data_IF_371151944430
#
_entry.id   IF_371151944430
#
_cell.length_a   1.000
_cell.length_b   1.000
_cell.length_c   1.000
_cell.angle_alpha   90.00
_cell.angle_beta   90.00
_cell.angle_gamma   90.00
#
_symmetry.space_group_name_H-M   'P 1'
#
loop_
_entity.id
_entity.type
_entity.pdbx_description
1 polymer ?
#
# COMPACT_ATOMS: atom_id res chain seq x y z
N UNK A 1 -3.20 -52.21 16.77
CA UNK A 1 -3.17 -50.68 16.59
C UNK A 1 -3.67 -50.34 15.45
N UNK A 2 -4.74 -49.36 14.84
CA UNK A 2 -5.44 -49.24 14.30
C UNK A 2 -4.68 -47.70 13.46
N UNK A 3 -3.91 -47.34 12.47
CA UNK A 3 -3.42 -46.42 12.05
C UNK A 3 -4.50 -45.23 11.74
N UNK A 4 -5.22 -44.38 12.17
CA UNK A 4 -6.42 -43.00 12.04
C UNK A 4 -5.34 -42.43 10.46
N UNK A 5 -5.73 -42.73 8.99
CA UNK A 5 -5.34 -41.70 8.18
C UNK A 5 -5.70 -40.58 8.40
N UNK A 6 -5.19 -39.66 8.53
CA UNK A 6 -5.09 -38.23 8.63
C UNK A 6 -5.68 -37.92 7.24
N UNK A 7 -7.24 -38.04 7.29
CA UNK A 7 -7.74 -37.62 5.38
C UNK A 7 -7.00 -35.89 5.36
N UNK A 8 -7.11 -35.10 4.28
CA UNK A 8 -6.51 -34.00 3.41
C UNK A 8 -7.99 -33.05 4.23
N UNK A 9 -7.35 -31.85 4.83
CA UNK A 9 -8.37 -30.62 5.24
C UNK A 9 -8.22 -30.08 3.72
N UNK A 10 -9.32 -30.75 2.98
CA UNK A 10 -9.46 -29.82 1.78
C UNK A 10 -9.79 -28.50 2.22
N UNK A 11 -8.95 -27.52 2.29
CA UNK A 11 -9.34 -26.44 2.13
C UNK A 11 -10.38 -25.46 1.32
N UNK A 12 -11.42 -24.95 2.34
CA UNK A 12 -12.70 -24.73 1.49
C UNK A 12 -12.02 -24.00 0.02
N UNK A 13 -12.46 -24.24 -0.80
CA UNK A 13 -12.39 -23.26 -2.49
C UNK A 13 -13.32 -22.30 -2.07
N UNK A 14 -12.91 -21.13 -1.49
CA UNK A 14 -13.69 -20.13 -1.61
C UNK A 14 -14.19 -19.72 -3.40
N UNK A 15 -15.05 -20.52 -3.86
CA UNK A 15 -15.47 -19.96 -4.89
C UNK A 15 -17.01 -19.20 -4.91
N UNK A 16 -16.86 -18.61 -3.80
CA UNK A 16 -17.89 -17.25 -3.68
C UNK A 16 -16.55 -15.93 -4.19
N UNK A 17 -17.61 -15.67 -5.19
CA UNK A 17 -16.73 -13.99 -5.39
C UNK A 17 -17.31 -13.07 -4.61
N UNK A 18 -15.86 -12.00 -4.25
CA UNK A 18 -16.20 -11.26 -2.93
C UNK A 18 -15.43 -11.36 -1.99
N UNK A 19 -14.76 -12.40 -1.85
CA UNK A 19 -13.54 -12.65 -0.55
C UNK A 19 -12.16 -12.60 -0.77
N UNK A 20 -11.42 -11.77 0.00
CA UNK A 20 -10.03 -11.18 0.10
C UNK A 20 -9.19 -12.62 0.22
N UNK A 21 -8.73 -12.67 -0.86
CA UNK A 21 -7.55 -13.54 -1.17
C UNK A 21 -6.36 -13.31 -0.88
N UNK A 22 -5.15 -13.92 0.41
CA UNK A 22 -4.60 -13.57 0.70
C UNK A 22 -3.11 -13.68 -0.78
N UNK A 23 -2.62 -12.71 -1.53
CA UNK A 23 -1.60 -12.75 -2.15
C UNK A 23 0.15 -13.10 -1.53
N UNK A 24 -0.10 -11.93 -0.57
CA UNK A 24 1.16 -12.30 0.18
C UNK A 24 2.05 -11.43 0.94
N UNK A 25 2.71 -11.53 1.65
CA UNK A 25 3.18 -10.59 2.72
C UNK A 25 4.76 -10.50 3.08
N UNK A 26 5.11 -8.99 3.16
CA UNK A 26 6.21 -9.06 2.94
C UNK A 26 6.79 -8.19 4.55
N UNK A 27 7.73 -8.66 4.98
CA UNK A 27 8.03 -8.31 6.24
C UNK A 27 9.34 -7.10 6.24
N UNK A 28 9.51 -6.17 6.56
CA UNK A 28 10.91 -5.41 6.87
C UNK A 28 11.51 -5.33 8.33
N UNK A 29 13.13 -5.88 7.78
CA UNK A 29 14.11 -5.98 8.48
C UNK A 29 14.81 -5.02 7.86
N UNK A 30 14.53 -3.83 8.36
CA UNK A 30 15.94 -2.68 8.06
C UNK A 30 15.50 -2.71 6.40
N UNK A 31 14.95 -2.85 5.70
CA UNK A 31 14.21 -3.09 4.02
C UNK A 31 14.47 -1.83 3.72
N UNK A 32 14.94 -1.33 2.57
CA UNK A 32 15.07 -0.38 1.71
C UNK A 32 13.61 -0.51 1.03
N UNK A 33 12.73 -1.19 0.84
CA UNK A 33 11.64 -1.27 0.26
C UNK A 33 10.77 -2.35 0.47
N UNK A 34 9.32 -2.48 0.47
CA UNK A 34 8.62 -4.05 0.60
C UNK A 34 8.05 -3.96 -0.93
N UNK A 35 8.32 -5.04 -1.28
CA UNK A 35 7.69 -5.36 -2.68
C UNK A 35 6.93 -6.95 -2.79
N UNK A 36 5.52 -6.38 -3.04
CA UNK A 36 4.48 -8.08 -3.21
C UNK A 36 4.72 -8.26 -5.00
N UNK A 37 4.93 -9.29 -5.56
CA UNK A 37 4.98 -9.63 -6.92
C UNK A 37 3.84 -10.66 -6.76
N UNK A 38 2.92 -10.94 -8.28
CA UNK A 38 2.05 -12.14 -8.22
C UNK A 38 0.52 -11.54 -8.25
N UNK A 39 0.47 -10.18 -8.43
CA UNK A 39 -0.86 -9.59 -9.08
C UNK A 39 -0.87 -9.94 -10.40
N UNK A 40 -2.63 -10.42 -10.18
CA UNK A 40 -2.58 -10.89 -11.22
C UNK A 40 -4.35 -10.42 -11.99
N UNK A 41 -4.33 -9.84 -13.00
CA UNK A 41 -5.32 -9.02 -13.29
C UNK A 41 -6.60 -10.17 -14.18
N UNK A 42 -6.07 -11.04 -14.71
CA UNK A 42 -6.96 -11.82 -15.11
C UNK A 42 -7.81 -12.66 -13.77
N UNK A 43 -7.35 -12.76 -12.92
CA UNK A 43 -8.04 -13.17 -11.52
C UNK A 43 -8.56 -12.67 -10.60
N UNK A 44 -8.22 -11.06 -10.54
CA UNK A 44 -8.66 -10.19 -9.68
C UNK A 44 -8.81 -8.67 -10.14
N UNK A 45 -10.08 -8.11 -9.27
CA UNK A 45 -10.54 -7.12 -10.11
C UNK A 45 -10.21 -5.76 -9.46
N UNK A 46 -9.80 -6.13 -7.98
CA UNK A 46 -9.26 -4.87 -7.15
C UNK A 46 -8.32 -5.85 -6.13
N UNK A 47 -7.05 -5.26 -5.63
CA UNK A 47 -6.08 -5.34 -4.61
C UNK A 47 -6.21 -4.63 -3.65
N UNK A 48 -6.83 -5.02 -2.08
CA UNK A 48 -7.02 -4.55 -1.03
C UNK A 48 -4.84 -4.68 -0.63
N UNK A 49 -4.46 -3.48 -0.51
CA UNK A 49 -3.09 -3.35 0.04
C UNK A 49 -3.05 -3.02 1.66
N UNK A 50 -2.69 -3.59 2.78
CA UNK A 50 -2.75 -3.24 3.69
C UNK A 50 -1.17 -2.76 4.44
N UNK A 51 -1.46 -2.03 5.09
CA UNK A 51 0.20 -1.02 5.49
C UNK A 51 -0.02 -1.60 7.04
N UNK A 52 0.96 -2.61 8.09
CA UNK A 52 0.57 -1.86 9.15
C UNK A 52 2.35 -2.09 9.39
N UNK A 53 2.16 -1.28 11.04
CA UNK A 53 3.54 -1.24 11.89
C UNK A 53 4.32 -0.65 10.91
N UNK A 54 4.61 0.01 10.14
CA UNK A 54 5.82 0.60 9.31
C UNK A 54 6.26 1.75 9.94
N UNK A 55 7.30 1.71 10.35
CA UNK A 55 8.53 2.88 11.46
C UNK A 55 9.66 3.00 10.16
N UNK A 56 9.70 4.07 9.70
CA UNK A 56 10.60 4.56 8.83
C UNK A 56 12.28 4.60 9.91
N UNK A 57 12.98 4.16 9.02
CA UNK A 57 15.20 4.76 9.85
C UNK A 57 15.16 6.20 10.21
N UNK A 58 14.64 7.03 9.11
CA UNK A 58 14.79 8.19 8.94
C UNK A 58 13.41 9.26 9.52
N UNK A 59 13.67 10.13 10.17
CA UNK A 59 12.36 10.51 10.58
C UNK A 59 11.86 11.76 9.97
N UNK A 60 10.78 12.10 9.85
CA UNK A 60 10.15 12.84 9.00
C UNK A 60 9.85 12.41 7.60
N UNK A 61 9.63 11.88 7.28
CA UNK A 61 10.18 11.08 5.52
C UNK A 61 8.63 10.38 5.66
N UNK A 62 7.95 10.54 3.73
CA UNK A 62 6.99 10.19 3.66
C UNK A 62 6.79 8.96 2.91
N UNK A 63 5.54 8.26 2.91
CA UNK A 63 5.82 7.00 2.71
C UNK A 63 4.85 6.94 1.36
N UNK A 64 5.32 6.47 0.38
CA UNK A 64 5.31 5.82 -1.34
C UNK A 64 5.04 4.74 -1.79
N UNK A 65 3.56 4.63 -2.73
CA UNK A 65 3.66 3.42 -3.53
C UNK A 65 3.85 3.52 -4.60
N UNK A 66 4.99 2.03 -5.36
CA UNK A 66 4.84 2.73 -7.08
C UNK A 66 3.98 0.98 -7.48
N UNK A 67 3.87 1.11 -8.44
CA UNK A 67 3.27 0.09 -9.19
C UNK A 67 4.68 -0.63 -10.17
N UNK A 68 4.66 -2.00 -11.14
CA UNK A 68 5.28 -2.42 -11.93
C UNK A 68 4.46 -3.51 -12.46
N UNK A 69 5.29 -3.85 -13.70
CA UNK A 69 4.95 -5.48 -14.67
C UNK A 69 5.97 -6.30 -14.38
N UNK A 70 6.59 -6.91 -14.97
CA UNK A 70 7.03 -8.34 -15.29
C UNK A 70 8.83 -7.07 -15.55
N UNK A 71 8.98 -6.53 -16.45
CA UNK A 71 10.09 -5.21 -16.04
C UNK A 71 10.58 -4.76 -15.43
N UNK A 72 9.90 -4.42 -14.12
CA UNK A 72 10.20 -3.61 -12.85
C UNK A 72 9.24 -3.27 -12.21
N UNK A 73 9.72 -2.31 -11.56
CA UNK A 73 8.89 -1.18 -10.94
C UNK A 73 9.23 0.12 -11.70
N UNK A 74 7.92 1.01 -11.61
CA UNK A 74 7.97 2.24 -12.79
C UNK A 74 8.50 3.18 -12.02
N UNK A 75 9.14 4.13 -12.18
CA UNK A 75 9.47 5.38 -11.51
C UNK A 75 10.34 6.41 -12.16
N UNK A 76 9.39 6.81 -13.68
CA UNK A 76 9.98 7.74 -14.23
C UNK A 76 9.63 8.90 -13.78
N UNK A 77 9.81 10.31 -13.61
CA UNK A 77 9.26 11.21 -13.37
C UNK A 77 7.94 11.65 -13.88
N UNK A 78 6.98 11.52 -14.67
CA UNK A 78 5.96 11.21 -14.94
C UNK A 78 4.95 10.30 -15.11
N UNK A 79 5.25 8.90 -14.36
CA UNK A 79 4.75 8.11 -14.08
C UNK A 79 3.56 8.12 -13.37
N UNK A 80 3.58 8.99 -12.47
CA UNK A 80 2.13 9.13 -11.45
C UNK A 80 1.66 10.48 -11.09
N UNK A 81 0.01 10.27 -11.12
CA UNK A 81 -0.16 11.37 -10.38
C UNK A 81 -0.73 11.13 -8.98
N UNK A 82 -0.81 12.27 -8.29
CA UNK A 82 -1.70 11.98 -6.96
C UNK A 82 -1.86 13.19 -5.87
N UNK A 83 -3.26 12.48 -5.40
CA UNK A 83 -3.52 13.48 -4.22
C UNK A 83 -3.52 13.07 -2.56
N UNK A 84 -3.55 13.47 -2.00
CA UNK A 84 -3.13 13.19 -0.53
C UNK A 84 -3.90 14.34 0.72
N UNK A 85 -4.63 13.95 1.23
CA UNK A 85 -5.36 14.91 2.84
C UNK A 85 -4.74 14.16 4.05
N UNK A 86 -4.58 15.34 5.09
CA UNK A 86 -4.47 15.15 6.51
C UNK A 86 -4.75 15.80 7.15
N UNK A 87 -5.64 15.15 8.14
CA UNK A 87 -6.48 15.81 9.06
C UNK A 87 -5.74 15.67 11.21
N UNK A 88 -5.10 16.68 11.34
CA UNK A 88 -4.51 16.27 12.51
C UNK A 88 -5.86 16.56 14.01
N UNK A 89 -5.24 15.64 14.92
CA UNK A 89 -6.20 14.94 16.24
C UNK A 89 -5.43 15.65 17.19
N UNK A 90 -4.64 17.28 16.56
CA UNK A 90 -4.07 17.81 18.19
C UNK A 90 -5.07 19.28 18.03
N UNK A 91 -5.56 19.62 19.34
CA UNK A 91 -6.38 20.41 19.74
C UNK A 91 -6.12 21.98 19.22
N UNK A 92 -4.76 22.29 19.33
CA UNK A 92 -4.49 23.71 19.24
C UNK A 92 -4.60 24.40 17.98
N UNK A 93 -4.38 23.28 17.07
CA UNK A 93 -3.95 23.98 15.39
C UNK A 93 -4.84 22.93 14.13
N UNK A 94 -5.42 22.67 14.44
CA UNK A 94 -5.84 21.71 13.04
C UNK A 94 -4.92 22.03 11.84
N UNK A 95 -4.06 21.39 11.38
CA UNK A 95 -3.28 21.72 9.96
C UNK A 95 -4.06 20.66 9.47
N UNK A 96 -5.27 21.26 8.34
CA UNK A 96 -5.81 20.17 7.59
C UNK A 96 -5.07 20.36 6.39
N UNK A 97 -4.36 19.71 5.39
CA UNK A 97 -3.66 20.09 4.47
C UNK A 97 -4.00 18.95 3.48
N UNK A 98 -4.12 19.56 2.36
CA UNK A 98 -3.99 19.04 0.76
C UNK A 98 -3.43 18.86 -0.06
N UNK A 99 -2.41 18.05 -0.34
CA UNK A 99 -1.03 18.27 -1.43
C UNK A 99 -1.84 17.33 -2.50
N UNK A 100 -0.79 17.98 -4.16
CA UNK A 100 -0.85 17.08 -4.99
C UNK A 100 -0.01 17.39 -5.90
N UNK A 101 0.18 16.21 -6.84
CA UNK A 101 1.19 16.06 -8.15
C UNK A 101 0.65 15.64 -9.39
N UNK A 102 0.28 15.94 -10.31
CA UNK A 102 -0.05 15.42 -11.66
C UNK A 102 1.50 14.83 -12.27
N UNK A 103 2.66 15.36 -12.29
CA UNK A 103 3.67 13.98 -12.70
C UNK A 103 4.58 14.07 -11.59
N UNK A 104 4.73 13.02 -11.20
CA UNK A 104 5.87 12.38 -10.43
C UNK A 104 6.34 10.66 -10.37
N UNK A 105 7.82 10.64 -9.49
CA UNK A 105 7.76 9.23 -10.11
C UNK A 105 7.26 8.07 -9.11
N UNK A 106 6.20 8.69 -8.16
CA UNK A 106 5.48 7.74 -7.25
C UNK A 106 4.28 8.27 -6.70
N UNK A 107 3.18 7.56 -5.95
CA UNK A 107 2.12 8.31 -5.29
C UNK A 107 2.11 8.59 -4.03
N UNK A 108 1.88 9.46 -3.75
CA UNK A 108 2.35 9.84 -1.95
C UNK A 108 0.87 9.69 -1.41
N UNK A 109 1.22 8.88 -0.30
CA UNK A 109 0.51 8.25 0.61
C UNK A 109 -0.13 9.16 1.74
N UNK A 110 0.90 10.59 1.81
CA UNK A 110 0.01 11.22 3.10
C UNK A 110 0.49 12.64 2.81
N UNK A 111 -0.28 13.76 3.32
CA UNK A 111 -1.21 15.13 2.94
C UNK A 111 0.11 15.98 3.71
N UNK A 112 0.59 16.68 4.57
CA UNK A 112 1.08 17.51 4.57
C UNK A 112 2.41 17.30 6.03
N UNK A 113 2.16 16.15 6.75
CA UNK A 113 3.20 15.84 7.30
C UNK A 113 3.56 13.93 6.97
N UNK A 114 4.96 14.23 7.24
CA UNK A 114 5.21 12.73 6.89
C UNK A 114 5.71 11.71 8.40
N UNK A 115 5.97 10.80 8.35
CA UNK A 115 6.39 9.57 9.35
C UNK A 115 7.24 9.80 10.54
N UNK A 116 7.30 10.18 11.51
CA UNK A 116 7.83 9.98 12.52
C UNK A 116 8.72 8.18 13.02
N UNK A 117 9.91 8.68 13.49
CA UNK A 117 10.70 7.43 13.86
C UNK A 117 10.92 6.75 15.28
N UNK A 118 9.90 7.48 16.25
CA UNK A 118 10.40 7.42 17.29
C UNK A 118 9.63 6.53 17.47
N UNK A 119 10.01 5.80 19.24
CA UNK A 119 9.03 4.84 19.69
C UNK A 119 7.63 5.22 19.94
N UNK A 120 6.97 4.42 19.19
CA UNK A 120 4.98 4.64 19.37
C UNK A 120 4.65 5.35 18.60
N UNK A 121 5.58 5.51 17.32
CA UNK A 121 5.13 6.41 16.35
C UNK A 121 5.06 5.18 14.81
N UNK A 122 4.63 5.57 14.10
CA UNK A 122 4.33 4.58 12.62
C UNK A 122 3.34 4.96 11.63
N UNK A 123 2.90 4.24 11.02
CA UNK A 123 2.57 4.28 9.77
C UNK A 123 1.51 2.85 9.19
N UNK A 124 0.14 3.34 9.29
CA UNK A 124 -0.71 2.37 9.03
C UNK A 124 -1.78 2.78 7.79
N UNK A 125 -2.45 1.70 7.23
CA UNK A 125 -3.37 2.03 5.87
C UNK A 125 -4.08 1.25 5.21
N UNK A 126 -5.24 0.91 4.51
CA UNK A 126 -5.77 0.31 3.96
C UNK A 126 -6.08 0.79 2.43
N UNK A 127 -5.87 0.77 1.53
CA UNK A 127 -5.45 1.06 0.17
C UNK A 127 -6.20 0.12 -1.05
N UNK A 128 -7.16 0.48 -1.56
CA UNK A 128 -7.60 -0.47 -2.73
C UNK A 128 -6.92 0.12 -4.26
N UNK A 129 -6.15 -0.71 -4.59
CA UNK A 129 -5.69 -0.73 -5.85
C UNK A 129 -7.03 -1.16 -7.08
N UNK A 130 -7.29 -0.47 -7.30
CA UNK A 130 -8.44 -0.55 -8.90
C UNK A 130 -7.79 -0.77 -10.16
N UNK A 131 -7.96 -1.83 -10.90
CA UNK A 131 -7.46 -2.26 -11.94
C UNK A 131 -8.52 -3.37 -12.51
N UNK A 132 -9.55 -2.51 -13.32
CA UNK A 132 -10.79 -3.73 -14.12
C UNK A 132 -9.97 -4.60 -14.87
N UNK A 133 -10.19 -5.97 -14.83
CA UNK A 133 -9.82 -6.59 -15.82
C UNK A 133 -9.35 -6.25 -17.20
N UNK A 134 -8.30 -7.29 -18.05
CA UNK A 134 -8.13 -6.65 -19.50
C UNK A 134 -7.54 -5.55 -20.04
N UNK A 135 -6.70 -4.74 -19.31
CA UNK A 135 -6.03 -4.04 -19.01
C UNK A 135 -6.15 -2.71 -20.14
N UNK A 136 -7.35 -1.95 -19.68
CA UNK A 136 -7.60 -1.21 -20.50
C UNK A 136 -7.97 0.25 -19.87
N UNK A 137 -7.08 -0.02 -18.41
CA UNK A 137 -7.52 1.42 -17.92
C UNK A 137 -6.21 1.00 -16.93
N UNK A 138 -5.97 2.64 -16.54
CA UNK A 138 -4.71 2.98 -15.41
C UNK A 138 -4.65 2.30 -14.09
N UNK A 139 -3.96 1.67 -13.48
CA UNK A 139 -4.15 1.30 -11.86
C UNK A 139 -4.53 2.52 -11.49
N UNK A 140 -5.25 2.61 -10.62
CA UNK A 140 -6.02 3.51 -9.54
C UNK A 140 -5.78 3.11 -8.57
N UNK A 141 -5.62 4.25 -7.08
CA UNK A 141 -5.05 3.55 -5.77
C UNK A 141 -5.97 4.57 -4.88
N UNK A 142 -6.79 3.68 -4.05
CA UNK A 142 -7.60 4.92 -3.27
C UNK A 142 -7.23 4.55 -1.72
N UNK A 143 -7.42 5.13 -0.89
CA UNK A 143 -7.36 4.40 0.53
C UNK A 143 -7.17 5.83 2.12
N UNK A 144 -7.25 5.32 3.18
CA UNK A 144 -7.45 5.59 4.34
C UNK A 144 -6.22 5.15 5.18
N UNK A 145 -5.08 6.19 5.58
CA UNK A 145 -4.24 6.10 6.49
C UNK A 145 -4.27 6.97 8.03
N UNK A 146 -3.43 6.02 8.74
CA UNK A 146 -3.29 6.87 9.90
C UNK A 146 -1.91 6.49 10.21
N UNK A 147 -1.27 8.43 10.68
CA UNK A 147 0.44 8.12 11.06
C UNK A 147 0.37 8.78 12.46
N UNK A 148 1.28 8.85 13.06
CA UNK A 148 2.26 9.98 13.76
C UNK A 148 3.47 10.23 12.81
N UNK A 149 3.49 11.64 13.08
CA UNK A 149 4.48 12.93 12.53
C UNK A 149 5.85 12.68 13.56
N UNK A 150 6.97 13.41 12.75
CA UNK A 150 8.23 13.22 13.52
C UNK A 150 7.89 14.52 14.69
N UNK A 151 6.89 14.72 15.39
CA UNK A 151 6.50 15.89 16.81
C UNK A 151 5.62 15.18 17.79
N UNK A 152 5.71 13.58 17.10
CA UNK A 152 4.31 12.45 17.28
C UNK A 152 2.83 12.96 17.61
N UNK A 153 2.78 13.41 16.64
CA UNK A 153 0.91 14.31 16.55
C UNK A 153 0.56 12.67 15.74
N UNK A 154 -0.74 12.76 16.29
CA UNK A 154 -1.56 11.73 15.80
C UNK A 154 -2.38 12.39 14.64
N UNK A 155 -1.97 11.83 13.36
CA UNK A 155 -2.77 12.25 11.77
C UNK A 155 -3.65 11.27 11.41
N UNK A 156 -4.47 11.71 10.28
CA UNK A 156 -5.30 10.19 9.65
C UNK A 156 -5.42 11.31 8.02
N UNK A 157 -5.95 10.10 7.14
CA UNK A 157 -6.34 11.09 6.01
C UNK A 157 -6.88 10.38 5.32
N UNK A 158 -7.00 10.95 3.86
CA UNK A 158 -6.97 9.47 2.55
C UNK A 158 -6.12 10.14 1.53
N UNK A 159 -5.75 8.95 0.67
CA UNK A 159 -4.74 9.18 -0.38
C UNK A 159 -5.65 8.80 -1.24
N UNK A 160 -5.25 9.47 -3.07
CA UNK A 160 -5.56 8.92 -4.11
C UNK A 160 -4.39 8.80 -5.35
N UNK A 161 -4.23 8.16 -6.38
CA UNK A 161 -3.39 8.24 -6.89
C UNK A 161 -3.86 7.37 -7.99
N UNK A 162 -2.75 7.51 -9.24
CA UNK A 162 -2.94 7.00 -10.66
C UNK A 162 -1.61 6.82 -11.44
N UNK A 163 -1.54 5.65 -11.61
CA UNK A 163 0.03 5.43 -12.60
C UNK A 163 -0.48 5.76 -14.44
N UNK A 164 -0.06 6.65 -14.28
CA UNK A 164 -0.67 7.57 -15.80
C UNK A 164 -0.19 6.30 -17.19
N UNK A 165 -0.21 5.54 -16.92
CA UNK A 165 -0.07 4.30 -18.49
C UNK A 165 -0.73 3.22 -17.61
N UNK A 166 -1.19 2.40 -18.10
CA UNK A 166 -1.66 1.16 -18.66
C UNK A 166 -0.18 -0.07 -18.82
N UNK A 167 -0.46 -0.71 -17.91
CA UNK A 167 0.50 -1.65 -17.66
C UNK A 167 -0.10 -3.34 -17.30
N UNK A 168 0.82 -3.92 -17.38
CA UNK A 168 0.06 -5.63 -17.18
C UNK A 168 1.02 -5.54 -15.47
N UNK A 169 -0.65 -4.95 -14.80
CA UNK A 169 0.32 -4.81 -12.98
C UNK A 169 0.43 -6.55 -12.38
N UNK A 170 1.60 -6.42 -12.18
CA UNK A 170 2.28 -8.03 -11.13
C UNK A 170 2.89 -7.74 -10.30
N UNK A 171 2.88 -6.58 -9.45
CA UNK A 171 3.93 -5.66 -8.50
C UNK A 171 3.00 -4.71 -7.92
N UNK A 172 3.45 -4.53 -6.44
CA UNK A 172 3.54 -3.22 -5.78
C UNK A 172 5.04 -3.01 -4.69
N UNK A 173 5.07 -2.11 -4.64
CA UNK A 173 5.80 -1.43 -4.09
C UNK A 173 5.59 -0.49 -2.82
N UNK A 174 5.71 -0.80 -1.72
CA UNK A 174 6.30 0.37 -0.92
C UNK A 174 7.36 1.10 -0.15
N UNK A 175 7.67 2.02 0.19
CA UNK A 175 9.39 3.04 0.91
C UNK A 175 8.24 3.70 1.00
N UNK A 176 10.07 4.38 1.95
CA UNK A 176 9.90 5.55 2.72
C UNK A 176 10.97 6.83 1.45
N UNK A 177 10.40 8.10 1.91
CA UNK A 177 11.21 9.11 0.79
C UNK A 177 12.47 9.17 0.83
N UNK A 178 12.82 8.69 2.36
CA UNK A 178 14.72 8.08 2.30
C UNK A 178 14.58 7.31 3.48
N UNK A 179 15.52 6.60 3.93
CA UNK A 179 16.09 5.65 4.71
C UNK A 179 15.21 4.28 4.56
N UNK A 180 15.64 3.27 5.41
CA UNK A 180 15.05 2.24 5.52
C UNK A 180 14.06 2.45 6.21
N UNK A 181 12.92 0.93 5.80
CA UNK A 181 11.83 0.68 6.69
C UNK A 181 12.30 -0.22 7.79
N UNK A 182 12.19 0.25 9.13
CA UNK A 182 12.54 -0.36 10.31
C UNK A 182 12.05 -1.64 10.37
N UNK A 183 11.06 -1.90 10.61
CA UNK A 183 9.62 -2.56 10.86
C UNK A 183 8.45 -2.52 10.02
N UNK A 184 7.41 -2.92 10.04
CA UNK A 184 6.29 -3.54 9.55
C UNK A 184 6.13 -4.39 8.38
N UNK A 185 4.92 -4.49 7.82
CA UNK A 185 4.73 -5.19 6.83
C UNK A 185 3.83 -4.79 5.78
N UNK A 186 3.79 -4.89 4.48
CA UNK A 186 3.21 -4.94 3.22
C UNK A 186 1.85 -6.39 3.39
N UNK A 187 0.94 -6.15 3.43
CA UNK A 187 0.00 -7.25 2.95
C UNK A 187 -0.68 -6.77 1.91
N UNK A 188 -0.81 -8.21 0.39
CA UNK A 188 -1.57 -7.42 -0.38
C UNK A 188 -3.16 -8.68 -0.61
N UNK A 189 -3.57 -8.45 -0.55
CA UNK A 189 -5.07 -9.23 -0.79
C UNK A 189 -5.49 -9.08 -2.59
N UNK A 190 -6.08 -10.01 -3.08
CA UNK A 190 -6.83 -10.03 -4.47
C UNK A 190 -8.44 -10.20 -3.95
N UNK A 191 -9.03 -9.21 -5.18
CA UNK A 191 -10.71 -9.51 -4.72
C UNK A 191 -11.29 -9.52 -5.87
N UNK A 192 -12.29 -10.98 -6.44
CA UNK A 192 -12.55 -11.21 -7.23
C UNK A 192 -13.90 -11.13 -7.25
N UNK A 193 -14.49 -10.38 -8.30
CA UNK A 193 -15.89 -9.51 -8.30
C UNK A 193 -16.85 -10.76 -8.93
N UNK A 194 -15.95 -11.83 -9.26
CA UNK A 194 -17.24 -12.86 -9.97
C UNK A 194 -16.88 -13.96 -9.20
#
# INVERSE_FOLDING_TARGET
MSRRTLGTIKKPSTTGGGAWTLIGTQDASSSASLTQTGLDDSIYDTYAIVLADLVPATDNVEPYIRVGDSGGIDSAGSDYAWGASSMSLNTTTGTEGYFEDNADSQIKLTGTNAVGSAAGEGYGGVFYLHRPSGGNMQPCISGLYFNFNGSAVPLSGFSTGARLSVITLDRIQFFFSSGNIATGRLTVYGISHT
#
